data_IF_704317014611
#
_entry.id   IF_704317014611
#
_cell.length_a   1.000
_cell.length_b   1.000
_cell.length_c   1.000
_cell.angle_alpha   90.00
_cell.angle_beta   90.00
_cell.angle_gamma   90.00
#
_symmetry.space_group_name_H-M   'P 1'
#
loop_
_entity.id
_entity.type
_entity.pdbx_description
1 polymer ?
#
# COMPACT_ATOMS: atom_id res chain seq x y z
N UNK A 1 22.23 -20.59 -10.35
CA UNK A 1 21.76 -19.62 -9.91
C UNK A 1 20.25 -20.22 -9.33
N UNK A 2 19.92 -19.26 -7.96
CA UNK A 2 19.28 -19.69 -7.09
C UNK A 2 17.83 -19.15 -7.82
N UNK A 3 16.93 -20.53 -7.97
CA UNK A 3 15.48 -19.95 -8.82
C UNK A 3 15.33 -18.92 -7.39
N UNK A 4 14.22 -17.85 -8.07
CA UNK A 4 13.39 -16.95 -7.72
C UNK A 4 12.14 -17.41 -7.45
N UNK A 5 11.76 -17.30 -6.55
CA UNK A 5 10.11 -17.73 -6.28
C UNK A 5 9.01 -16.31 -7.49
N UNK A 6 8.17 -16.89 -7.52
CA UNK A 6 7.41 -16.33 -8.54
C UNK A 6 6.04 -15.51 -8.15
N UNK A 7 5.40 -14.45 -8.55
CA UNK A 7 4.06 -14.16 -8.13
C UNK A 7 3.34 -12.96 -9.50
N UNK A 8 1.74 -13.63 -9.18
CA UNK A 8 1.22 -12.54 -10.15
C UNK A 8 0.35 -11.69 -8.44
N UNK A 9 0.45 -10.16 -9.06
CA UNK A 9 -0.16 -9.29 -8.61
C UNK A 9 -1.74 -8.95 -9.16
N UNK A 10 -3.02 -9.05 -8.43
CA UNK A 10 -4.17 -9.08 -8.76
C UNK A 10 -4.90 -7.57 -8.12
N UNK A 11 -5.11 -6.74 -8.50
CA UNK A 11 -5.48 -5.36 -8.27
C UNK A 11 -4.26 -4.41 -7.93
N UNK A 12 -3.27 -4.37 -8.84
CA UNK A 12 -1.94 -4.20 -8.62
C UNK A 12 -1.67 -2.85 -8.04
N UNK A 13 -2.75 -2.06 -8.26
CA UNK A 13 -2.40 -0.52 -8.29
C UNK A 13 -1.17 0.08 -9.13
N UNK A 14 -0.32 0.79 -8.53
CA UNK A 14 0.85 1.11 -8.77
C UNK A 14 2.37 0.49 -8.48
N UNK A 15 1.59 -0.85 -7.82
CA UNK A 15 2.83 -1.90 -7.29
C UNK A 15 3.27 -1.62 -6.15
N UNK A 16 2.71 -1.18 -4.65
CA UNK A 16 3.77 -1.02 -3.82
C UNK A 16 3.49 -2.40 -3.07
N UNK A 17 2.51 -3.56 -3.03
CA UNK A 17 2.67 -5.06 -2.72
C UNK A 17 3.46 -5.49 -3.54
N UNK A 18 3.78 -5.31 -4.95
CA UNK A 18 4.64 -5.95 -5.81
C UNK A 18 6.14 -5.41 -5.55
N UNK A 19 6.27 -4.45 -5.18
CA UNK A 19 7.75 -3.99 -4.98
C UNK A 19 8.24 -4.09 -3.61
N UNK A 20 7.58 -4.21 -2.53
CA UNK A 20 7.83 -5.20 -1.10
C UNK A 20 8.15 -6.82 -1.76
N UNK A 21 7.02 -7.67 -2.44
CA UNK A 21 7.36 -9.01 -2.86
C UNK A 21 9.30 -8.56 -3.69
N UNK A 22 9.45 -8.16 -4.66
CA UNK A 22 10.78 -8.06 -4.95
C UNK A 22 11.55 -7.44 -4.28
N UNK A 23 11.73 -6.59 -3.44
CA UNK A 23 12.43 -6.51 -2.28
C UNK A 23 12.92 -7.42 -1.71
N UNK A 24 12.14 -8.41 -1.23
CA UNK A 24 12.14 -10.01 -0.98
C UNK A 24 13.10 -11.20 -1.88
N UNK A 25 12.95 -10.75 -3.30
CA UNK A 25 13.63 -11.51 -3.79
C UNK A 25 12.63 -12.07 -4.95
N UNK A 26 11.49 -11.62 -4.83
CA UNK A 26 11.00 -12.46 -5.74
C UNK A 26 10.84 -11.61 -7.08
N UNK A 27 10.01 -12.69 -7.84
CA UNK A 27 9.81 -12.34 -9.52
C UNK A 27 8.15 -12.05 -9.77
N UNK A 28 7.64 -10.51 -10.09
CA UNK A 28 6.41 -10.67 -10.61
C UNK A 28 6.57 -11.32 -11.70
N UNK A 29 5.37 -12.11 -12.14
CA UNK A 29 4.95 -12.72 -13.70
C UNK A 29 3.93 -11.50 -14.56
N UNK A 30 3.24 -11.18 -13.92
CA UNK A 30 1.66 -10.47 -14.05
C UNK A 30 1.35 -9.49 -13.13
N UNK A 31 1.00 -8.44 -13.61
CA UNK A 31 0.00 -7.69 -13.00
C UNK A 31 -1.08 -6.95 -13.78
N UNK A 32 -1.78 -7.04 -13.17
CA UNK A 32 -3.42 -7.09 -13.20
C UNK A 32 -4.16 -6.14 -12.41
N UNK A 33 -4.60 -5.08 -13.02
CA UNK A 33 -5.14 -3.87 -12.53
C UNK A 33 -6.51 -3.05 -13.66
N UNK A 34 -7.77 -2.67 -13.45
CA UNK A 34 -8.52 -1.78 -14.26
C UNK A 34 -8.12 -0.16 -14.27
N UNK A 35 -7.30 0.17 -13.09
CA UNK A 35 -7.08 1.78 -13.38
C UNK A 35 -5.42 1.65 -14.17
N UNK A 36 -5.52 2.45 -15.59
CA UNK A 36 -4.53 2.49 -16.70
C UNK A 36 -3.55 3.18 -15.91
N UNK A 37 -3.73 4.21 -15.21
CA UNK A 37 -2.80 5.44 -14.87
C UNK A 37 -2.13 4.69 -13.76
N UNK A 38 -2.38 4.13 -12.75
CA UNK A 38 -1.45 3.23 -12.02
C UNK A 38 -0.66 2.17 -12.82
N UNK A 39 -0.92 1.22 -13.50
CA UNK A 39 -0.04 -0.08 -14.29
C UNK A 39 0.74 1.05 -15.26
N UNK A 40 0.07 2.18 -15.71
CA UNK A 40 1.51 3.16 -16.12
C UNK A 40 2.91 3.59 -15.26
N UNK A 41 2.45 3.72 -14.27
CA UNK A 41 3.41 3.76 -12.80
C UNK A 41 3.86 2.58 -12.71
N UNK A 42 3.05 1.48 -12.70
CA UNK A 42 4.14 0.12 -12.46
C UNK A 42 4.84 -0.10 -13.21
N UNK A 43 4.45 -0.08 -14.73
CA UNK A 43 5.28 -0.18 -15.77
C UNK A 43 6.92 0.41 -16.11
N UNK A 44 6.53 1.57 -15.84
CA UNK A 44 7.75 2.91 -15.40
C UNK A 44 8.79 2.18 -14.64
N UNK A 45 8.43 1.88 -13.67
CA UNK A 45 9.47 1.40 -12.86
C UNK A 45 9.81 0.19 -12.34
N UNK A 46 9.14 -0.84 -14.03
CA UNK A 46 9.46 -2.29 -13.68
C UNK A 46 10.18 -2.81 -15.63
N UNK A 47 11.06 -2.20 -15.89
CA UNK A 47 11.24 -2.31 -17.16
C UNK A 47 10.42 -3.56 -17.91
N UNK A 48 10.73 -4.91 -17.11
CA UNK A 48 10.63 -6.10 -17.75
C UNK A 48 8.98 -6.61 -17.24
N UNK A 49 8.22 -5.80 -16.47
CA UNK A 49 7.13 -5.86 -16.12
C UNK A 49 5.80 -5.99 -17.22
N UNK A 50 5.29 -7.30 -17.31
CA UNK A 50 4.10 -7.53 -17.75
C UNK A 50 2.83 -7.33 -17.17
N UNK A 51 2.41 -6.12 -17.80
CA UNK A 51 1.32 -5.49 -16.96
C UNK A 51 -0.29 -6.05 -18.06
N UNK A 52 -1.47 -6.13 -17.45
CA UNK A 52 -2.74 -6.37 -17.93
C UNK A 52 -3.85 -5.21 -17.40
N UNK A 53 -4.19 -4.17 -18.31
CA UNK A 53 -5.30 -3.71 -18.13
C UNK A 53 -6.76 -3.70 -18.09
N UNK A 54 -7.21 -4.77 -17.31
CA UNK A 54 -8.86 -5.13 -17.58
C UNK A 54 -9.15 -5.18 -16.14
N UNK A 55 -10.69 -5.56 -16.35
CA UNK A 55 -11.41 -5.62 -15.22
C UNK A 55 -11.39 -7.32 -14.44
N UNK A 56 -10.53 -7.38 -13.53
CA UNK A 56 -10.55 -8.91 -12.94
C UNK A 56 -11.90 -9.49 -12.80
N UNK A 57 -12.99 -9.16 -12.70
CA UNK A 57 -14.50 -9.64 -12.21
C UNK A 57 -14.88 -10.50 -13.55
N UNK A 58 -14.74 -9.62 -14.74
CA UNK A 58 -14.72 -9.80 -16.38
C UNK A 58 -13.38 -10.74 -17.01
N UNK A 59 -12.54 -11.23 -16.17
CA UNK A 59 -11.16 -12.13 -16.79
C UNK A 59 -11.41 -13.57 -16.74
N UNK A 60 -11.35 -14.61 -17.51
CA UNK A 60 -11.38 -15.81 -17.35
C UNK A 60 -9.79 -16.18 -16.59
N UNK A 61 -9.09 -16.64 -15.65
CA UNK A 61 -8.28 -16.96 -15.41
C UNK A 61 -7.46 -17.90 -15.85
N UNK A 62 -8.22 -18.95 -16.99
CA UNK A 62 -7.32 -20.26 -17.88
C UNK A 62 -7.08 -19.37 -19.17
N UNK A 63 -7.69 -18.98 -19.37
CA UNK A 63 -7.37 -17.86 -20.78
C UNK A 63 -6.51 -17.02 -20.14
N UNK A 64 -6.11 -16.57 -19.18
CA UNK A 64 -4.99 -15.84 -18.97
C UNK A 64 -3.60 -16.16 -18.48
N UNK A 65 -3.70 -18.08 -18.40
CA UNK A 65 -2.82 -18.82 -18.06
C UNK A 65 -2.22 -18.93 -19.41
N UNK A 66 -3.11 -19.03 -19.88
CA UNK A 66 -2.71 -19.69 -21.91
C UNK A 66 -1.78 -18.26 -22.70
N UNK A 67 -2.53 -17.41 -22.70
CA UNK A 67 -2.34 -16.35 -23.15
C UNK A 67 -0.92 -15.44 -22.82
N UNK A 68 -0.76 -15.58 -21.48
CA UNK A 68 0.39 -15.08 -21.00
C UNK A 68 1.63 -16.49 -20.85
N UNK A 69 1.13 -17.90 -20.90
CA UNK A 69 1.95 -18.80 -21.22
C UNK A 69 2.55 -18.68 -19.53
N UNK A 70 1.75 -18.33 -18.58
CA UNK A 70 2.37 -19.05 -17.08
C UNK A 70 1.90 -20.09 -16.47
N UNK A 71 2.49 -21.52 -16.68
CA UNK A 71 2.65 -22.92 -16.14
C UNK A 71 2.45 -22.98 -14.99
N UNK A 72 3.30 -22.16 -14.07
CA UNK A 72 3.17 -22.13 -12.57
C UNK A 72 3.77 -20.80 -12.15
N UNK A 73 2.84 -20.63 -11.05
CA UNK A 73 3.22 -19.10 -10.21
C UNK A 73 3.01 -19.64 -8.69
N UNK A 74 4.50 -19.63 -7.84
CA UNK A 74 4.86 -19.50 -6.74
C UNK A 74 3.71 -18.77 -5.81
N UNK A 75 3.61 -17.65 -5.92
CA UNK A 75 2.59 -16.53 -4.98
C UNK A 75 1.70 -15.80 -5.85
N UNK A 76 0.08 -15.95 -5.22
CA UNK A 76 -0.79 -14.92 -5.75
C UNK A 76 -0.89 -13.72 -4.70
N UNK A 77 -0.81 -12.24 -5.08
CA UNK A 77 -0.84 -11.34 -4.30
C UNK A 77 -1.74 -10.49 -4.65
N UNK A 78 -2.51 -9.41 -3.65
CA UNK A 78 -3.43 -8.80 -4.55
C UNK A 78 -4.14 -8.09 -3.43
N UNK A 79 -4.54 -6.77 -3.76
CA UNK A 79 -5.74 -6.12 -2.60
C UNK A 79 -6.96 -5.85 -3.29
N UNK A 80 -7.51 -6.83 -3.06
CA UNK A 80 -9.48 -6.77 -3.85
C UNK A 80 -10.07 -5.50 -2.72
N UNK A 81 -10.63 -4.17 -3.59
CA UNK A 81 -11.11 -3.96 -2.89
C UNK A 81 -12.41 -3.78 -2.44
N UNK A 82 -13.07 -3.52 -0.86
CA UNK A 82 -13.53 -3.54 -0.04
C UNK A 82 -14.93 -3.02 -0.18
N UNK A 83 -15.24 -2.60 -1.85
CA UNK A 83 -16.20 -1.70 -1.81
C UNK A 83 -17.89 -3.31 -2.26
N UNK A 84 -19.05 -2.71 -1.33
CA UNK A 84 -20.05 -3.15 -1.49
C UNK A 84 -20.33 -4.08 0.03
N UNK A 85 -19.72 -3.98 1.06
CA UNK A 85 -19.61 -4.65 2.23
C UNK A 85 -20.50 -3.50 3.10
N UNK A 86 -21.68 -2.82 2.30
CA UNK A 86 -22.06 -1.70 3.76
C UNK A 86 -23.44 -2.12 4.58
N UNK A 87 -23.20 -1.63 5.86
CA UNK A 87 -23.79 -2.44 7.01
C UNK A 87 -24.93 -2.49 7.03
N UNK A 88 -26.10 -2.79 5.91
CA UNK A 88 -27.53 -2.73 5.90
C UNK A 88 -27.99 -3.85 5.66
N UNK A 89 -27.69 -5.02 6.44
CA UNK A 89 -28.43 -6.27 6.47
C UNK A 89 -28.01 -7.63 5.69
N UNK A 90 -29.42 -8.48 5.57
CA UNK A 90 -28.83 -10.12 5.29
C UNK A 90 -28.90 -9.43 3.63
N UNK A 91 -28.75 -8.67 3.09
CA UNK A 91 -27.64 -8.25 1.49
C UNK A 91 -26.36 -8.49 1.15
N UNK A 92 -25.85 -8.61 2.31
CA UNK A 92 -24.24 -8.40 2.51
C UNK A 92 -23.81 -9.65 1.83
N UNK A 93 -24.09 -10.43 1.76
CA UNK A 93 -23.65 -12.21 1.10
C UNK A 93 -23.47 -11.87 -0.40
N UNK A 94 -25.11 -11.40 -0.90
CA UNK A 94 -25.61 -11.59 -2.79
C UNK A 94 -25.17 -10.12 -2.88
N UNK A 95 -24.87 -9.14 -2.54
CA UNK A 95 -24.50 -8.54 -3.27
C UNK A 95 -23.47 -8.31 -4.27
N UNK A 96 -23.73 -8.11 -5.76
CA UNK A 96 -22.89 -8.61 -6.89
C UNK A 96 -21.44 -7.57 -6.66
N UNK A 97 -21.52 -6.66 -5.35
CA UNK A 97 -20.08 -5.87 -5.64
C UNK A 97 -19.02 -6.86 -4.61
N UNK A 98 -19.50 -7.95 -4.06
CA UNK A 98 -18.61 -8.99 -3.77
C UNK A 98 -17.39 -9.64 -4.53
N UNK A 99 -18.02 -9.74 -5.38
CA UNK A 99 -17.27 -10.72 -6.95
C UNK A 99 -16.01 -9.83 -6.99
N UNK A 100 -14.89 -9.18 -6.15
CA UNK A 100 -14.25 -8.82 -6.40
C UNK A 100 -12.96 -9.71 -5.92
N UNK A 101 -13.51 -10.15 -4.55
CA UNK A 101 -12.44 -10.74 -3.86
C UNK A 101 -12.57 -12.28 -4.13
N UNK A 102 -13.93 -12.67 -5.01
CA UNK A 102 -14.10 -13.81 -5.76
C UNK A 102 -13.41 -13.73 -6.90
N UNK A 103 -13.28 -13.14 -7.89
CA UNK A 103 -12.08 -12.87 -8.84
C UNK A 103 -10.92 -13.20 -8.30
N UNK A 104 -10.22 -12.96 -7.02
CA UNK A 104 -9.22 -13.59 -6.47
C UNK A 104 -9.40 -14.74 -6.42
N UNK A 105 -10.31 -15.42 -5.38
CA UNK A 105 -10.22 -16.77 -5.19
C UNK A 105 -10.24 -17.64 -6.67
N UNK A 106 -11.20 -16.80 -7.46
CA UNK A 106 -10.71 -17.62 -8.89
C UNK A 106 -9.54 -17.76 -9.72
N UNK A 107 -8.82 -16.88 -9.15
CA UNK A 107 -7.24 -16.89 -9.77
C UNK A 107 -6.77 -18.20 -8.83
N UNK A 108 -6.70 -17.91 -7.44
CA UNK A 108 -6.11 -19.17 -6.91
C UNK A 108 -6.25 -20.47 -6.97
N UNK A 109 -7.90 -20.28 -7.46
CA UNK A 109 -8.27 -22.13 -8.05
C UNK A 109 -7.78 -22.56 -9.41
N UNK A 110 -7.52 -21.19 -10.11
CA UNK A 110 -7.08 -21.93 -11.17
C UNK A 110 -5.54 -22.31 -11.11
N UNK A 111 -4.62 -21.15 -10.90
CA UNK A 111 -3.18 -21.51 -10.38
C UNK A 111 -2.67 -22.22 -9.84
N UNK A 112 -3.50 -22.45 -8.83
CA UNK A 112 -2.54 -23.43 -7.68
C UNK A 112 -1.72 -22.89 -6.74
N UNK A 113 -1.30 -21.79 -6.31
CA UNK A 113 0.02 -21.57 -6.05
C UNK A 113 0.34 -22.41 -4.83
N UNK A 114 1.79 -22.10 -3.97
CA UNK A 114 1.77 -22.95 -2.85
C UNK A 114 1.31 -21.54 -1.93
N UNK A 115 1.07 -20.54 -1.94
CA UNK A 115 0.56 -19.55 -1.27
C UNK A 115 -0.02 -18.25 -1.67
N UNK A 116 -1.09 -17.85 -1.57
CA UNK A 116 -1.79 -16.37 -1.34
C UNK A 116 -1.74 -15.33 -0.53
N UNK A 117 -1.15 -14.22 -0.84
CA UNK A 117 -1.42 -12.94 0.18
C UNK A 117 -2.52 -12.13 -0.05
N UNK A 118 -3.23 -11.92 0.80
CA UNK A 118 -4.30 -10.96 -0.08
C UNK A 118 -4.69 -10.00 1.40
N UNK A 119 -4.54 -8.78 0.68
CA UNK A 119 -4.40 -7.41 1.93
C UNK A 119 -5.70 -6.77 1.80
N UNK A 120 -6.22 -6.59 2.96
CA UNK A 120 -7.50 -5.48 2.81
C UNK A 120 -7.42 -4.66 4.21
N UNK A 121 -8.43 -3.61 3.96
CA UNK A 121 -8.81 -2.65 5.02
C UNK A 121 -9.46 -3.54 6.72
N UNK A 122 -8.61 -3.40 8.26
CA UNK A 122 -9.01 -3.67 8.95
C UNK A 122 -10.68 -4.18 9.21
N UNK A 123 -11.65 -3.34 8.68
CA UNK A 123 -12.74 -3.06 8.80
C UNK A 123 -13.69 -4.39 8.13
N UNK A 124 -12.88 -5.27 7.17
CA UNK A 124 -13.03 -6.27 6.65
C UNK A 124 -13.44 -7.86 7.84
N UNK A 125 -12.62 -7.53 8.66
CA UNK A 125 -13.04 -8.88 9.55
C UNK A 125 -14.17 -8.43 10.72
N UNK A 126 -14.84 -7.02 10.30
CA UNK A 126 -15.71 -6.97 11.32
C UNK A 126 -16.91 -7.19 10.95
N UNK A 127 -16.83 -6.54 9.21
CA UNK A 127 -18.42 -6.82 8.81
C UNK A 127 -18.98 -7.79 9.06
N UNK A 128 -20.58 -7.58 9.01
CA UNK A 128 -21.43 -8.29 9.47
C UNK A 128 -21.20 -9.12 10.04
N UNK A 129 -20.57 -8.33 11.75
CA UNK A 129 -20.32 -9.29 12.89
C UNK A 129 -19.28 -10.70 12.07
N UNK A 130 -18.37 -10.51 11.63
CA UNK A 130 -17.67 -11.31 10.81
C UNK A 130 -17.77 -12.14 9.92
N UNK A 131 -18.96 -12.02 9.66
CA UNK A 131 -19.28 -12.96 8.17
C UNK A 131 -18.74 -13.35 7.06
N UNK A 132 -18.27 -11.91 6.65
CA UNK A 132 -17.06 -11.43 5.68
C UNK A 132 -16.14 -12.22 5.65
N UNK A 133 -15.07 -12.15 6.69
CA UNK A 133 -14.58 -12.63 7.40
C UNK A 133 -14.17 -14.23 7.09
N UNK A 134 -15.46 -14.68 8.03
CA UNK A 134 -15.71 -16.54 7.79
C UNK A 134 -16.01 -16.47 6.35
N UNK A 135 -16.25 -15.85 5.22
CA UNK A 135 -16.86 -16.21 4.08
C UNK A 135 -15.69 -16.36 3.37
N UNK A 136 -14.41 -15.47 3.41
CA UNK A 136 -13.30 -15.30 3.01
C UNK A 136 -12.60 -16.68 3.05
N UNK A 137 -12.33 -16.99 4.36
CA UNK A 137 -11.71 -18.10 4.66
C UNK A 137 -12.54 -19.55 4.09
N UNK A 138 -13.32 -19.54 4.37
CA UNK A 138 -13.98 -20.88 3.81
C UNK A 138 -14.06 -20.90 2.36
N UNK A 139 -13.82 -20.20 1.49
CA UNK A 139 -13.57 -20.18 0.30
C UNK A 139 -11.89 -20.87 -0.21
N UNK A 140 -11.64 -20.07 0.50
CA UNK A 140 -9.97 -20.34 0.13
C UNK A 140 -9.65 -21.81 0.92
N UNK A 141 -10.66 -21.99 2.12
CA UNK A 141 -10.38 -23.80 2.87
C UNK A 141 -11.03 -24.59 1.64
N UNK A 142 -12.25 -24.39 0.87
CA UNK A 142 -12.86 -25.09 0.22
C UNK A 142 -11.80 -25.41 -1.14
N UNK A 143 -10.90 -24.18 -1.73
CA UNK A 143 -9.78 -25.21 -2.63
C UNK A 143 -8.22 -25.62 -1.63
N UNK A 144 -8.21 -25.93 -0.55
CA UNK A 144 -7.17 -26.65 0.11
C UNK A 144 -6.09 -25.60 1.22
N UNK A 145 -6.63 -24.45 1.00
CA UNK A 145 -5.16 -23.74 1.58
C UNK A 145 -5.64 -23.47 3.25
N UNK A 146 -4.58 -23.42 4.02
CA UNK A 146 -5.25 -23.23 5.26
C UNK A 146 -4.72 -21.53 5.31
N UNK A 147 -5.86 -21.13 6.05
CA UNK A 147 -5.90 -19.51 6.12
C UNK A 147 -5.56 -19.03 7.34
N UNK A 148 -4.31 -18.23 7.64
CA UNK A 148 -4.51 -17.29 8.66
C UNK A 148 -4.62 -15.87 8.38
N UNK A 149 -5.19 -15.03 9.22
CA UNK A 149 -5.31 -13.58 8.94
C UNK A 149 -4.80 -12.82 10.61
N UNK A 150 -4.07 -11.64 10.23
CA UNK A 150 -3.90 -10.66 11.20
C UNK A 150 -3.95 -9.58 10.58
N UNK A 151 -4.47 -8.33 12.07
CA UNK A 151 -4.12 -6.91 11.43
C UNK A 151 -2.93 -6.29 11.57
N UNK A 152 -1.90 -6.11 10.38
CA UNK A 152 -0.44 -5.35 10.78
C UNK A 152 -0.43 -4.08 10.52
N UNK A 153 0.39 -3.11 11.72
CA UNK A 153 0.29 -2.33 11.85
C UNK A 153 1.81 -1.41 11.17
N UNK A 154 1.62 -0.71 9.78
CA UNK A 154 2.80 -0.57 9.33
C UNK A 154 3.95 0.28 9.66
N UNK A 155 4.02 0.65 10.84
CA UNK A 155 4.98 1.70 11.65
C UNK A 155 5.47 0.27 12.46
N UNK A 156 5.34 -0.69 12.73
CA UNK A 156 5.78 -2.32 13.03
C UNK A 156 7.22 -1.93 12.56
N UNK A 157 7.25 -2.12 10.86
CA UNK A 157 8.12 -2.32 9.80
C UNK A 157 8.55 -1.36 9.36
N UNK A 158 8.93 -0.40 10.20
CA UNK A 158 9.65 0.21 9.67
C UNK A 158 9.03 1.37 8.56
N UNK A 159 7.96 1.52 8.39
CA UNK A 159 7.07 2.38 7.46
C UNK A 159 6.78 3.95 8.52
N UNK A 160 6.99 4.63 8.11
CA UNK A 160 7.02 6.19 9.08
C UNK A 160 5.57 6.36 9.15
N UNK A 161 4.28 5.42 9.08
CA UNK A 161 3.11 5.74 9.04
C UNK A 161 2.10 4.63 9.86
N UNK A 162 1.23 4.71 10.67
CA UNK A 162 0.70 3.98 11.58
C UNK A 162 -0.66 3.66 10.87
N UNK A 163 -0.51 2.90 10.05
CA UNK A 163 -1.14 2.80 8.65
C UNK A 163 -1.56 0.60 8.91
N UNK A 164 -2.54 0.94 9.47
CA UNK A 164 -3.15 -0.67 9.75
C UNK A 164 -4.08 -1.58 8.45
N UNK A 165 -3.85 -2.90 8.39
CA UNK A 165 -4.09 -3.27 7.88
C UNK A 165 -4.25 -5.00 7.64
N UNK A 166 -5.43 -5.74 7.00
CA UNK A 166 -5.95 -7.00 7.59
C UNK A 166 -5.27 -7.33 6.14
N UNK A 167 -4.20 -9.16 6.55
CA UNK A 167 -3.27 -9.28 5.89
C UNK A 167 -4.58 -11.12 6.13
N UNK A 168 -4.42 -11.34 4.74
CA UNK A 168 -4.59 -12.80 4.59
C UNK A 168 -3.51 -13.64 4.33
N UNK A 169 -3.75 -14.77 4.82
CA UNK A 169 -1.95 -16.29 4.51
C UNK A 169 -2.67 -16.86 4.55
N UNK A 170 -2.63 -17.78 2.82
CA UNK A 170 -2.97 -19.12 2.90
C UNK A 170 -1.72 -19.91 2.22
N UNK A 171 -1.70 -21.27 2.79
CA UNK A 171 -0.59 -21.92 2.29
C UNK A 171 -1.09 -23.23 1.74
N UNK A 172 -0.76 -24.11 0.94
CA UNK A 172 -1.42 -25.05 0.67
C UNK A 172 -0.79 -26.28 1.05
N UNK A 173 0.01 -26.18 1.41
CA UNK A 173 0.17 -27.15 2.56
C UNK A 173 -0.36 -27.44 4.30
N UNK A 174 -1.00 -27.18 3.94
CA UNK A 174 -1.84 -26.88 5.53
C UNK A 174 -1.17 -26.78 6.69
N UNK A 175 -0.45 -26.12 6.65
CA UNK A 175 0.68 -25.24 7.97
C UNK A 175 -0.16 -23.99 8.10
N UNK A 176 -0.52 -23.48 9.63
CA UNK A 176 -0.76 -21.94 9.91
C UNK A 176 0.93 -20.86 9.18
N UNK A 177 0.33 -20.03 8.65
CA UNK A 177 1.31 -19.08 8.58
C UNK A 177 1.70 -17.96 9.75
N UNK A 178 2.40 -18.35 10.78
CA UNK A 178 3.22 -16.95 11.49
C UNK A 178 3.62 -16.08 10.91
N UNK A 179 3.28 -14.34 11.43
CA UNK A 179 3.04 -13.21 10.93
C UNK A 179 4.50 -12.71 11.23
N UNK A 180 5.10 -11.71 10.26
CA UNK A 180 6.12 -11.75 11.16
C UNK A 180 6.25 -10.88 12.12
N UNK A 181 7.55 -10.60 13.22
CA UNK A 181 6.94 -9.92 14.61
C UNK A 181 7.44 -8.47 14.19
N UNK A 182 7.01 -7.75 14.83
CA UNK A 182 7.51 -6.22 14.86
C UNK A 182 8.76 -5.90 15.00
N UNK A 183 9.74 -4.77 14.70
CA UNK A 183 10.86 -4.59 14.16
C UNK A 183 11.47 -4.09 16.09
N UNK A 184 12.14 -4.50 16.33
CA UNK A 184 12.63 -4.32 18.08
C UNK A 184 13.24 -2.79 18.17
N UNK A 185 12.95 -2.17 17.01
CA UNK A 185 13.67 -0.49 17.02
C UNK A 185 12.49 0.59 17.40
N UNK A 186 13.30 1.78 17.20
CA UNK A 186 12.63 2.88 17.26
C UNK A 186 11.53 3.07 15.83
N UNK A 187 10.09 3.39 15.89
CA UNK A 187 9.26 3.51 15.17
C UNK A 187 9.98 5.03 14.27
N UNK A 188 10.31 4.86 13.25
CA UNK A 188 10.26 6.13 12.03
C UNK A 188 9.37 7.66 12.52
N UNK A 189 9.75 8.51 12.32
CA UNK A 189 9.06 9.81 12.89
C UNK A 189 8.76 10.25 11.13
N UNK A 190 7.66 10.99 11.25
CA UNK A 190 8.00 11.69 10.06
C UNK A 190 9.05 12.71 9.77
N UNK A 191 9.45 13.38 11.13
CA UNK A 191 10.71 14.04 10.47
C UNK A 191 11.78 13.26 9.81
N UNK A 192 12.02 11.86 10.61
CA UNK A 192 12.98 11.05 10.16
C UNK A 192 12.88 10.95 8.72
N UNK A 193 11.80 10.76 8.40
CA UNK A 193 11.20 10.39 7.06
C UNK A 193 11.09 11.86 5.81
N UNK A 194 11.49 13.19 6.40
CA UNK A 194 10.86 14.23 5.42
C UNK A 194 11.67 15.11 5.60
N UNK A 195 12.79 15.03 6.59
CA UNK A 195 13.53 16.33 6.66
C UNK A 195 14.82 16.85 5.87
N UNK A 196 15.40 15.94 5.24
CA UNK A 196 15.99 16.53 4.13
C UNK A 196 15.63 16.67 3.03
N UNK A 197 14.19 17.07 2.34
CA UNK A 197 13.93 17.50 1.06
C UNK A 197 13.81 19.14 1.61
N UNK A 198 13.58 19.58 0.60
CA UNK A 198 13.21 20.96 0.69
C UNK A 198 11.82 22.00 0.97
N UNK A 199 11.66 22.76 0.82
CA UNK A 199 9.73 23.32 1.29
C UNK A 199 9.35 23.51 0.11
N UNK A 200 10.11 24.16 -1.43
CA UNK A 200 9.67 24.34 -2.30
C UNK A 200 9.47 23.29 -3.85
N UNK A 201 9.04 23.27 -4.61
CA UNK A 201 9.03 22.29 -5.67
C UNK A 201 10.25 22.92 -6.45
N UNK A 202 10.83 21.42 -6.63
CA UNK A 202 12.10 21.48 -7.98
C UNK A 202 11.46 20.47 -9.00
N UNK A 203 12.38 20.62 -9.94
CA UNK A 203 12.09 19.78 -10.92
C UNK A 203 12.80 18.16 -10.70
N UNK A 204 11.88 17.14 -11.66
CA UNK A 204 12.19 15.94 -11.23
C UNK A 204 13.60 15.80 -11.72
N UNK A 205 14.33 14.91 -10.87
CA UNK A 205 15.76 14.61 -10.50
C UNK A 205 17.06 15.68 -10.15
N UNK A 206 16.40 17.20 -9.69
CA UNK A 206 17.13 17.88 -8.84
C UNK A 206 17.81 17.19 -8.06
N UNK A 207 18.96 17.32 -7.51
CA UNK A 207 19.57 17.13 -6.42
C UNK A 207 19.41 17.07 -5.19
N UNK A 208 19.86 16.79 -3.90
CA UNK A 208 19.05 16.32 -2.53
C UNK A 208 19.80 17.91 -2.05
N UNK A 209 19.13 19.14 -1.34
CA UNK A 209 19.92 20.03 -0.85
C UNK A 209 20.85 19.95 0.53
N UNK A 210 20.46 18.74 0.95
CA UNK A 210 21.86 18.31 2.33
C UNK A 210 21.54 16.81 2.04
N UNK A 211 22.71 16.43 2.82
CA UNK A 211 22.76 14.55 3.50
C UNK A 211 21.43 14.23 3.69
N UNK A 212 21.87 12.56 3.96
CA UNK A 212 20.56 11.83 4.86
C UNK A 212 20.81 12.28 6.06
N UNK A 213 20.03 12.90 6.54
CA UNK A 213 20.01 13.00 8.66
C UNK A 213 19.45 11.69 8.78
N UNK A 214 19.07 10.62 8.94
CA UNK A 214 18.51 9.44 9.00
C UNK A 214 18.70 8.37 8.15
N UNK A 215 18.62 6.88 9.13
CA UNK A 215 18.77 5.14 8.74
C UNK A 215 17.56 5.43 7.40
N UNK A 216 16.65 6.16 7.80
CA UNK A 216 15.58 6.14 6.53
C UNK A 216 15.64 6.85 5.48
N UNK A 217 16.23 8.31 5.90
CA UNK A 217 16.54 8.66 4.32
C UNK A 217 17.86 7.98 3.28
N UNK A 218 18.33 7.30 4.34
CA UNK A 218 19.30 6.22 3.53
C UNK A 218 19.08 5.42 2.54
N UNK A 219 17.88 4.75 2.80
CA UNK A 219 17.10 3.71 2.84
C UNK A 219 16.01 3.97 1.79
N UNK A 220 15.71 5.37 1.67
CA UNK A 220 14.54 6.13 0.38
C UNK A 220 15.52 6.57 -0.37
N UNK A 221 16.71 7.10 -0.63
CA UNK A 221 17.49 7.73 -1.76
C UNK A 221 18.51 6.54 -2.32
N UNK A 222 18.15 5.23 -1.60
CA UNK A 222 19.25 4.16 -2.27
C UNK A 222 18.49 3.56 -3.92
N UNK A 223 19.37 4.03 -4.84
CA UNK A 223 19.36 3.60 -6.47
C UNK A 223 18.75 4.89 -6.75
N UNK A 224 18.05 6.23 -5.92
CA UNK A 224 18.18 7.25 -6.73
C UNK A 224 18.90 8.87 -7.08
N UNK A 225 18.80 8.77 -8.43
CA UNK A 225 19.61 10.20 -8.82
C UNK A 225 19.39 11.40 -8.47
N UNK A 226 17.87 11.39 -7.85
CA UNK A 226 17.96 12.78 -7.30
C UNK A 226 15.90 12.91 -6.66
N UNK A 227 15.53 14.02 -6.59
CA UNK A 227 14.42 14.28 -5.93
C UNK A 227 13.29 14.06 -7.16
N UNK A 228 12.36 13.02 -7.50
CA UNK A 228 11.13 13.08 -8.06
C UNK A 228 10.00 13.46 -7.72
N UNK A 229 8.71 13.63 -8.19
CA UNK A 229 7.59 13.95 -7.85
C UNK A 229 7.27 15.36 -6.73
N UNK A 230 8.21 16.37 -6.14
CA UNK A 230 8.48 16.98 -5.20
C UNK A 230 7.77 18.54 -5.75
N UNK A 231 6.30 18.60 -6.33
CA UNK A 231 5.89 19.63 -6.44
C UNK A 231 4.94 19.88 -5.64
N UNK A 232 4.96 21.21 -4.77
CA UNK A 232 3.88 21.99 -3.75
C UNK A 232 3.04 21.69 -4.28
N UNK A 233 1.36 22.08 -3.67
CA UNK A 233 0.87 22.41 -3.54
C UNK A 233 0.18 23.95 -2.95
N UNK A 234 0.21 25.15 -3.98
CA UNK A 234 0.55 26.21 -3.79
C UNK A 234 -1.33 26.68 -2.85
N UNK A 235 -1.39 26.91 -1.78
CA UNK A 235 -2.57 27.30 -1.37
C UNK A 235 -2.26 29.39 -1.09
N UNK A 236 -4.11 29.43 -1.04
CA UNK A 236 -4.53 30.75 -1.18
C UNK A 236 -3.72 31.10 0.44
N UNK A 237 -3.65 32.87 0.88
CA UNK A 237 -3.02 33.07 1.89
C UNK A 237 -3.82 32.71 3.30
N UNK A 238 -5.31 32.72 2.87
CA UNK A 238 -6.35 32.56 3.89
C UNK A 238 -6.08 30.51 4.31
N UNK A 239 -6.06 30.09 3.48
CA UNK A 239 -5.29 28.73 3.64
C UNK A 239 -4.48 28.35 4.38
N UNK A 240 -3.26 29.14 4.47
CA UNK A 240 -1.88 29.21 4.74
C UNK A 240 -2.05 29.47 6.35
N UNK A 241 -2.55 30.46 6.75
CA UNK A 241 -3.09 31.08 7.70
C UNK A 241 -3.60 30.08 8.80
N UNK A 242 -4.54 29.31 7.97
CA UNK A 242 -5.35 28.03 8.69
C UNK A 242 -4.50 27.19 9.11
N UNK A 243 -3.09 26.82 8.41
CA UNK A 243 -2.75 25.80 8.33
C UNK A 243 -1.98 26.10 9.10
N UNK A 244 -1.49 27.27 9.61
CA UNK A 244 -0.36 27.86 10.77
C UNK A 244 -0.99 27.43 12.11
N UNK A 245 -2.18 27.75 11.78
CA UNK A 245 -2.93 27.68 13.55
C UNK A 245 -2.83 26.50 14.07
N UNK A 246 -2.61 25.35 13.04
CA UNK A 246 -2.77 23.74 13.77
C UNK A 246 -1.30 23.65 13.92
N UNK A 247 -0.94 23.21 15.33
CA UNK A 247 -0.07 22.97 15.80
C UNK A 247 0.68 21.33 15.48
N UNK A 248 1.84 20.96 15.43
CA UNK A 248 2.86 20.22 14.87
C UNK A 248 1.87 18.52 16.25
N UNK A 249 1.17 17.86 14.94
CA UNK A 249 0.68 16.73 15.81
C UNK A 249 -0.51 17.59 15.69
N UNK A 250 -1.37 18.20 15.59
CA UNK A 250 -2.87 18.50 16.10
C UNK A 250 -3.62 18.74 14.74
N UNK A 251 -4.56 18.78 15.17
CA UNK A 251 -5.66 18.66 14.18
C UNK A 251 -6.80 19.94 14.38
N UNK A 252 -8.31 19.87 13.51
CA UNK A 252 -8.87 21.28 13.51
C UNK A 252 -9.49 21.58 14.56
N UNK A 253 -9.69 20.48 15.46
CA UNK A 253 -9.96 20.75 17.05
C UNK A 253 -9.26 22.09 17.91
N UNK A 254 -7.93 22.06 17.05
CA UNK A 254 -7.06 22.81 17.62
C UNK A 254 -7.37 24.56 16.88
N UNK A 255 -7.95 24.52 16.02
CA UNK A 255 -8.37 26.04 15.60
C UNK A 255 -9.69 26.60 16.80
N UNK A 256 -9.85 28.07 16.28
CA UNK A 256 -10.78 28.45 16.68
C UNK A 256 -12.17 28.17 16.35
N UNK A 257 -13.29 28.26 17.22
CA UNK A 257 -14.35 27.23 17.10
C UNK A 257 -15.24 27.65 15.81
N UNK A 258 -14.82 28.95 15.33
CA UNK A 258 -15.58 29.90 14.25
C UNK A 258 -14.75 28.63 12.99
N UNK A 259 -13.60 28.39 12.96
CA UNK A 259 -12.76 27.89 11.45
C UNK A 259 -12.81 26.10 12.06
N UNK A 260 -13.31 25.68 13.24
CA UNK A 260 -13.72 24.11 12.94
C UNK A 260 -15.02 23.74 11.89
N UNK A 261 -15.63 24.03 11.66
CA UNK A 261 -16.53 23.91 10.62
C UNK A 261 -16.29 24.48 9.35
N UNK A 262 -15.44 25.22 9.20
CA UNK A 262 -14.73 25.00 7.40
C UNK A 262 -15.01 24.16 6.63
N UNK A 263 -14.51 22.50 7.39
CA UNK A 263 -14.98 21.67 6.47
C UNK A 263 -15.61 20.57 7.47
N UNK A 264 -16.73 20.05 6.49
CA UNK A 264 -17.56 18.89 6.98
C UNK A 264 -17.00 17.64 7.51
N UNK A 265 -15.19 17.27 7.27
CA UNK A 265 -14.75 15.84 7.32
C UNK A 265 -13.85 16.00 8.84
N UNK A 266 -14.31 15.13 9.57
CA UNK A 266 -13.51 14.76 11.04
C UNK A 266 -12.21 14.40 10.83
N UNK A 267 -11.92 14.06 9.44
CA UNK A 267 -10.07 14.03 9.27
C UNK A 267 -8.93 15.27 9.35
N UNK A 268 -9.77 16.00 8.36
CA UNK A 268 -9.34 17.56 7.91
C UNK A 268 -8.64 18.08 8.60
N UNK A 269 -8.02 18.46 8.13
CA UNK A 269 -6.77 19.59 8.56
C UNK A 269 -5.79 19.04 9.98
N UNK A 270 -5.30 18.03 9.44
CA UNK A 270 -4.55 17.30 10.92
C UNK A 270 -2.90 17.46 10.18
N UNK A 271 -2.44 18.05 11.14
CA UNK A 271 -0.57 18.59 10.89
C UNK A 271 -0.04 16.71 11.52
N UNK A 272 1.52 16.67 10.20
CA UNK A 272 1.59 15.18 10.53
C UNK A 272 2.41 15.72 11.56
N UNK A 273 2.83 14.79 12.33
CA UNK A 273 3.99 14.97 13.91
C UNK A 273 5.39 14.84 13.56
N UNK A 274 6.16 15.67 14.06
CA UNK A 274 7.43 15.48 13.79
C UNK A 274 8.09 14.68 14.89
N UNK A 275 7.56 13.89 15.55
CA UNK A 275 8.37 13.25 16.88
C UNK A 275 7.76 11.47 16.67
N UNK A 276 6.28 11.49 15.73
CA UNK A 276 5.83 10.29 15.89
C UNK A 276 5.59 9.62 14.22
N UNK A 277 5.71 8.61 14.10
CA UNK A 277 5.27 8.19 12.37
C UNK A 277 3.69 8.66 12.64
N UNK A 278 3.33 9.22 10.81
CA UNK A 278 2.25 9.37 9.91
C UNK A 278 1.07 8.98 10.63
N UNK A 279 -0.25 9.40 10.44
CA UNK A 279 -1.53 8.61 10.59
C UNK A 279 -1.39 8.40 9.37
N UNK A 280 -2.37 7.71 8.79
CA UNK A 280 -2.99 6.73 7.42
C UNK A 280 -3.20 8.13 6.55
N UNK A 281 -2.30 8.22 5.31
CA UNK A 281 -2.55 9.06 4.55
C UNK A 281 -3.55 8.63 3.62
N UNK A 282 -4.59 9.39 3.39
CA UNK A 282 -5.71 8.75 2.50
C UNK A 282 -5.33 9.31 0.44
N UNK A 283 -6.11 8.36 -0.32
CA UNK A 283 -6.14 9.38 -1.59
C UNK A 283 -6.46 10.56 -2.17
N UNK A 284 -7.25 11.71 -0.79
CA UNK A 284 -7.40 12.73 -1.18
C UNK A 284 -7.00 13.78 -1.03
N UNK A 285 -5.35 13.56 -0.56
CA UNK A 285 -4.08 14.50 -0.36
C UNK A 285 -4.70 15.70 0.18
N UNK A 286 -5.55 16.23 0.37
CA UNK A 286 -6.02 17.78 0.84
C UNK A 286 -6.22 17.50 2.65
N UNK A 287 -5.79 16.59 3.39
CA UNK A 287 -6.65 16.69 4.81
C UNK A 287 -5.26 16.65 5.62
N UNK A 288 -4.03 16.05 5.25
CA UNK A 288 -3.10 16.18 6.10
C UNK A 288 -2.38 17.72 5.70
N UNK A 289 -1.10 18.05 6.35
CA UNK A 289 -0.59 19.12 6.27
C UNK A 289 1.21 18.48 7.00
N UNK A 290 2.05 19.23 6.17
CA UNK A 290 3.32 18.87 6.65
C UNK A 290 3.62 19.38 7.74
N UNK A 291 4.34 18.32 8.60
CA UNK A 291 4.53 18.60 9.63
C UNK A 291 5.24 20.08 10.33
N UNK A 292 6.32 20.41 9.37
CA UNK A 292 6.54 21.58 9.53
C UNK A 292 6.04 22.95 8.30
N UNK A 293 5.69 22.48 7.26
CA UNK A 293 5.38 24.13 6.42
C UNK A 293 4.03 23.98 6.27
N UNK A 294 3.41 25.63 5.56
CA UNK A 294 1.94 25.38 6.41
C UNK A 294 1.32 24.90 4.68
N UNK A 295 1.90 23.67 4.26
CA UNK A 295 1.09 23.20 3.21
C UNK A 295 0.94 21.53 3.50
N UNK A 296 0.39 21.10 2.47
CA UNK A 296 -0.11 19.57 1.51
C UNK A 296 0.86 19.64 2.10
N UNK A 297 1.34 17.72 2.59
CA UNK A 297 2.94 17.14 1.63
C UNK A 297 2.48 16.66 0.17
N UNK A 298 4.07 16.78 -0.25
CA UNK A 298 3.61 16.57 -2.45
C UNK A 298 3.61 14.90 -2.12
N UNK A 299 4.07 14.77 -3.44
CA UNK A 299 3.80 13.37 -3.42
C UNK A 299 4.80 12.60 -3.34
N UNK A 300 6.01 13.43 -3.67
CA UNK A 300 7.51 12.32 -3.31
C UNK A 300 7.20 12.79 -1.25
N UNK A 301 6.66 13.64 -0.76
CA UNK A 301 6.50 13.69 0.76
C UNK A 301 5.76 12.40 1.15
N UNK A 302 4.51 11.84 0.57
CA UNK A 302 3.65 11.20 0.61
C UNK A 302 3.97 9.83 0.49
N UNK A 303 4.77 9.60 -0.51
CA UNK A 303 5.36 8.24 -0.82
C UNK A 303 6.53 8.04 0.19
N UNK A 304 7.12 8.80 0.50
CA UNK A 304 8.14 8.35 1.86
C UNK A 304 7.32 7.78 3.11
N UNK A 305 6.20 8.88 3.54
CA UNK A 305 5.82 8.18 4.14
C UNK A 305 4.88 6.55 4.33
N UNK A 306 4.78 6.63 2.76
CA UNK A 306 4.10 4.72 2.80
C UNK A 306 5.30 3.90 1.97
N UNK A 307 6.44 4.54 2.58
CA UNK A 307 7.90 3.93 2.40
C UNK A 307 8.12 3.34 1.08
N UNK A 308 7.51 3.88 0.22
CA UNK A 308 8.47 4.41 -1.59
C UNK A 308 9.81 4.58 -1.57
N UNK A 309 10.79 4.13 -2.27
CA UNK A 309 12.04 4.46 -1.97
C UNK A 309 11.44 5.72 -3.34
N UNK A 310 12.78 6.58 -3.34
CA UNK A 310 13.15 7.62 -4.14
C UNK A 310 12.85 7.55 -5.59
N UNK A 311 13.35 6.46 -6.32
CA UNK A 311 13.81 6.20 -7.47
C UNK A 311 12.75 5.55 -7.77
N UNK A 312 11.94 5.32 -6.94
CA UNK A 312 10.68 5.26 -7.41
C UNK A 312 9.24 6.25 -7.85
N UNK A 313 9.06 6.74 -9.15
CA UNK A 313 8.96 7.53 -9.89
C UNK A 313 7.07 7.17 -10.21
N UNK A 314 6.32 7.92 -9.89
CA UNK A 314 4.89 8.02 -9.63
C UNK A 314 4.67 8.93 -11.56
N UNK A 315 3.89 8.36 -11.93
CA UNK A 315 3.29 9.24 -13.85
C UNK A 315 1.45 9.56 -13.37
N UNK A 316 1.42 10.00 -14.67
CA UNK A 316 0.28 11.01 -14.57
C UNK A 316 -0.30 11.81 -14.08
N UNK A 317 -1.40 12.05 -13.68
CA UNK A 317 -1.37 13.81 -13.29
C UNK A 317 -1.47 13.82 -11.75
N UNK A 318 -1.35 14.76 -11.22
CA UNK A 318 -0.99 14.75 -9.92
C UNK A 318 -1.92 14.69 -8.76
N UNK A 319 -3.11 14.22 -9.03
CA UNK A 319 -4.30 13.83 -8.43
C UNK A 319 -4.09 12.13 -8.62
N UNK A 320 -3.90 12.22 -9.44
CA UNK A 320 -3.70 10.44 -10.03
C UNK A 320 -2.55 9.87 -9.16
N UNK A 321 -1.31 10.62 -8.79
CA UNK A 321 -0.15 10.27 -8.40
C UNK A 321 -0.73 10.17 -7.06
N UNK A 322 -0.85 11.41 -6.41
CA UNK A 322 -1.59 11.01 -4.55
C UNK A 322 -2.60 9.60 -4.26
N UNK A 323 -3.58 9.28 -5.35
CA UNK A 323 -4.72 8.22 -5.41
C UNK A 323 -3.17 6.99 -5.12
N UNK A 324 -2.62 7.06 -6.48
CA UNK A 324 -1.88 5.72 -6.11
C UNK A 324 -0.89 5.67 -5.20
N UNK A 325 -0.41 6.23 -4.51
CA UNK A 325 0.44 6.67 -3.01
C UNK A 325 -0.68 6.38 -2.04
N UNK A 326 -1.94 6.63 -1.65
CA UNK A 326 -2.61 6.62 -0.81
C UNK A 326 -3.70 5.03 -1.17
N UNK A 327 -4.08 4.80 -1.91
CA UNK A 327 -4.24 3.42 -1.91
C UNK A 327 -3.41 2.13 -1.69
N UNK A 328 -1.66 2.39 -2.12
CA UNK A 328 -0.92 1.53 -2.34
C UNK A 328 -0.85 0.85 -0.91
N UNK A 329 -0.59 -0.39 -0.49
CA UNK A 329 0.44 -1.44 0.34
C UNK A 329 1.58 -1.00 0.83
N UNK A 330 1.98 -0.45 1.76
CA UNK A 330 3.76 0.08 2.10
C UNK A 330 4.39 -0.90 1.73
N UNK A 331 5.40 -0.50 0.52
CA UNK A 331 6.71 -1.70 0.39
C UNK A 331 7.19 -2.37 1.72
N UNK A 332 7.55 -1.78 2.88
CA UNK A 332 8.23 -2.47 3.51
C UNK A 332 7.56 -3.49 4.41
N UNK A 333 6.16 -3.06 4.69
CA UNK A 333 5.46 -3.71 5.32
C UNK A 333 5.20 -5.34 4.45
N UNK A 334 5.36 -4.85 3.25
CA UNK A 334 4.90 -5.76 2.20
C UNK A 334 6.10 -6.61 2.33
N UNK A 335 7.34 -6.61 2.45
CA UNK A 335 8.63 -6.81 2.30
C UNK A 335 8.73 -7.99 3.78
N UNK A 336 8.28 -7.30 4.61
CA UNK A 336 8.24 -8.19 5.93
C UNK A 336 7.84 -9.34 5.67
N UNK A 337 6.26 -9.37 5.26
CA UNK A 337 4.77 -10.51 4.92
C UNK A 337 5.64 -11.77 3.99
N UNK A 338 6.31 -10.89 3.07
CA UNK A 338 7.18 -11.73 1.69
C UNK A 338 8.50 -12.59 2.64
N UNK A 339 8.97 -12.05 3.29
CA UNK A 339 10.17 -12.19 4.05
C UNK A 339 9.76 -13.54 4.37
N UNK A 340 8.99 -13.41 5.41
CA UNK A 340 8.64 -14.75 6.31
C UNK A 340 8.12 -15.81 5.76
N UNK A 341 7.38 -15.37 4.60
CA UNK A 341 6.36 -16.61 3.47
C UNK A 341 8.08 -17.38 2.99
N UNK A 342 8.69 -16.27 2.86
CA UNK A 342 10.04 -17.43 2.05
C UNK A 342 10.76 -18.32 3.37
N UNK A 343 10.79 -17.63 4.22
CA UNK A 343 10.97 -18.54 5.56
C UNK A 343 10.60 -19.18 5.80
N UNK A 344 9.24 -19.39 5.68
CA UNK A 344 8.39 -20.65 5.98
C UNK A 344 8.41 -21.71 5.25
N UNK A 345 8.09 -21.32 4.02
CA UNK A 345 7.77 -22.06 2.64
C UNK A 345 9.27 -22.83 1.88
N UNK A 346 10.02 -21.94 2.20
CA UNK A 346 11.21 -22.27 1.07
C UNK A 346 12.66 -22.34 1.79
N UNK A 347 12.87 -21.62 3.23
CA UNK A 347 14.31 -21.80 3.55
C UNK A 347 13.94 -23.34 4.73
N UNK A 348 15.19 -23.86 4.13
CA UNK A 348 15.32 -25.44 4.77
C UNK A 348 15.80 -25.24 6.21
N UNK A 349 15.09 -25.97 7.01
CA UNK A 349 15.27 -26.19 8.25
C UNK A 349 16.33 -26.96 8.83
N UNK A 350 17.53 -25.37 8.97
CA UNK A 350 18.38 -25.97 9.41
C UNK A 350 18.68 -26.48 10.37
#
# INVERSE_FOLDING_TARGET
>A
MIKKHTFIDLFSGCGGLSLGFEMAGFKGLLAIDNWKDALTTYAYNRKDARTLCRDLATLDPHKIKEDYNISNVDVIIGGPPCQGFSVAGKRIIEDERNTLYKSFVRFVDCFHPDAFVMENVPNILSIGSGLVKNSIIHDFEKLGYKVSVQVLTASDYGVPQNRRRAVFVGLADGRNFTFPEPIKKKKVTSYEALSDLTENSVPDGSPYPIEALSDYQRYARMGSSGIYNHDITIHNDKTKEIIAMVPDGGNYKNLPVELQQTRKVHIAWTRLCSTKPSITIDTGHRHHFHYKWNRIPTVRESARIQSFPDDFIFLCSKTSQYKQVGNAVPPLMAKAVAQQLCDTLWQEKK
#
